data_IF_685229467139
#
_entry.id   IF_685229467139
#
_cell.length_a   1.000
_cell.length_b   1.000
_cell.length_c   1.000
_cell.angle_alpha   90.00
_cell.angle_beta   90.00
_cell.angle_gamma   90.00
#
_symmetry.space_group_name_H-M   'P 1'
#
loop_
_entity.id
_entity.type
_entity.pdbx_description
1 polymer ?
#
# COMPACT_ATOMS: atom_id res chain seq x y z
N UNK A 1 -22.39 -27.75 29.78
CA UNK A 1 -22.95 -27.86 27.95
C UNK A 1 -22.41 -25.92 27.55
N UNK A 2 -20.61 -26.13 27.26
CA UNK A 2 -20.19 -24.86 27.08
C UNK A 2 -20.89 -24.40 25.52
N UNK A 3 -21.17 -23.33 25.47
CA UNK A 3 -21.55 -22.90 23.73
C UNK A 3 -20.43 -22.58 23.40
N UNK A 4 -19.58 -23.14 22.27
CA UNK A 4 -18.51 -23.08 21.70
C UNK A 4 -18.35 -21.49 20.57
N UNK A 5 -17.91 -20.44 20.99
CA UNK A 5 -17.79 -19.39 19.87
C UNK A 5 -17.21 -20.08 18.59
N UNK A 6 -18.23 -19.98 17.64
CA UNK A 6 -17.59 -20.73 16.22
C UNK A 6 -16.98 -19.25 15.30
N UNK A 7 -15.82 -19.09 15.30
CA UNK A 7 -14.97 -17.84 14.55
C UNK A 7 -16.08 -17.65 13.15
N UNK A 8 -16.00 -16.45 12.38
CA UNK A 8 -15.70 -15.93 11.12
C UNK A 8 -16.05 -14.39 11.29
N UNK A 9 -15.17 -13.78 11.24
CA UNK A 9 -14.75 -12.60 10.28
C UNK A 9 -13.38 -12.51 9.72
N UNK A 10 -12.78 -13.16 8.74
CA UNK A 10 -11.92 -12.82 7.43
C UNK A 10 -12.50 -12.02 6.91
N UNK A 11 -12.17 -10.46 7.59
CA UNK A 11 -12.29 -9.20 6.89
C UNK A 11 -11.62 -8.61 5.88
N UNK A 12 -10.82 -9.24 5.47
CA UNK A 12 -8.88 -8.79 4.82
C UNK A 12 -9.28 -7.89 3.75
N UNK A 13 -10.63 -7.52 3.04
CA UNK A 13 -10.59 -6.20 2.51
C UNK A 13 -11.98 -5.79 1.66
N UNK A 14 -12.29 -4.85 3.10
CA UNK A 14 -13.15 -3.59 2.86
C UNK A 14 -12.29 -2.83 3.32
N UNK A 15 -11.49 -2.13 2.75
CA UNK A 15 -10.70 -1.22 3.06
C UNK A 15 -10.99 0.11 2.53
N UNK A 16 -12.37 0.17 2.55
CA UNK A 16 -13.07 1.08 1.55
C UNK A 16 -12.69 2.35 0.75
N UNK A 17 -12.19 1.42 -0.42
CA UNK A 17 -11.46 1.68 -1.44
C UNK A 17 -10.08 2.52 -1.59
N UNK A 18 -9.36 2.48 -0.63
CA UNK A 18 -7.79 2.56 -0.29
C UNK A 18 -6.98 2.08 -1.49
N UNK A 19 -6.73 0.51 -1.50
CA UNK A 19 -5.99 0.00 -2.48
C UNK A 19 -6.60 0.72 -3.98
N UNK A 20 -8.16 0.67 -4.35
CA UNK A 20 -8.46 0.89 -5.50
C UNK A 20 -7.98 2.40 -6.24
N UNK A 21 -8.14 3.23 -5.12
CA UNK A 21 -7.57 4.78 -5.20
C UNK A 21 -5.96 4.74 -5.46
N UNK A 22 -5.15 3.91 -4.87
CA UNK A 22 -3.67 4.15 -5.56
C UNK A 22 -3.69 3.24 -6.62
N UNK A 23 -4.74 2.39 -6.81
CA UNK A 23 -4.17 1.42 -8.24
C UNK A 23 -5.15 2.23 -9.35
N UNK A 24 -6.01 3.44 -8.92
CA UNK A 24 -6.28 4.35 -10.46
C UNK A 24 -5.45 5.45 -10.44
N UNK A 25 -4.25 5.69 -9.53
CA UNK A 25 -3.04 6.62 -10.07
C UNK A 25 -2.42 6.23 -11.27
N UNK A 26 -1.90 7.48 -12.50
CA UNK A 26 -1.07 6.69 -13.42
C UNK A 26 -0.29 7.40 -13.14
N UNK A 27 1.02 6.82 -13.57
CA UNK A 27 2.26 7.46 -13.05
C UNK A 27 2.33 8.76 -13.42
N UNK A 28 2.00 9.58 -14.27
CA UNK A 28 1.62 11.14 -14.11
C UNK A 28 0.90 11.50 -12.75
N UNK A 29 0.11 11.09 -11.99
CA UNK A 29 -0.49 11.19 -11.15
C UNK A 29 0.32 10.54 -10.20
N UNK A 30 1.18 9.74 -9.84
CA UNK A 30 1.75 9.50 -9.10
C UNK A 30 3.53 10.71 -8.42
N UNK A 31 3.62 11.30 -9.83
CA UNK A 31 4.64 12.10 -10.27
C UNK A 31 3.75 14.06 -9.83
N UNK A 32 2.61 13.76 -9.89
CA UNK A 32 2.11 15.53 -9.94
C UNK A 32 1.72 15.77 -8.38
N UNK A 33 2.86 16.71 -8.21
CA UNK A 33 2.96 17.45 -6.64
C UNK A 33 1.65 18.05 -6.48
N UNK A 34 1.19 18.71 -7.50
CA UNK A 34 -0.40 19.16 -7.55
C UNK A 34 -1.48 18.68 -7.53
N UNK A 35 -1.67 17.22 -7.71
CA UNK A 35 -2.72 16.55 -7.52
C UNK A 35 -3.94 16.15 -6.79
N UNK A 36 -3.47 17.03 -5.96
CA UNK A 36 -4.38 16.86 -4.35
C UNK A 36 -4.64 18.55 -3.80
N UNK A 37 -3.47 19.43 -4.74
CA UNK A 37 -3.69 20.74 -4.02
C UNK A 37 -4.64 21.97 -3.85
N UNK A 38 -5.21 21.88 -4.09
CA UNK A 38 -7.22 22.77 -4.06
C UNK A 38 -7.95 21.49 -2.86
N UNK A 39 -7.58 20.02 -2.56
CA UNK A 39 -8.07 19.43 -1.93
C UNK A 39 -7.46 19.28 -0.82
N UNK A 40 -6.34 19.34 -0.58
CA UNK A 40 -5.32 19.33 0.54
C UNK A 40 -5.36 20.77 1.10
N UNK A 41 -6.21 21.02 2.58
CA UNK A 41 -6.60 22.64 3.12
C UNK A 41 -5.72 22.31 4.20
N UNK A 42 -5.37 23.67 4.49
CA UNK A 42 -5.23 23.74 6.52
C UNK A 42 -6.17 22.97 7.07
N UNK A 43 -5.58 22.26 8.15
CA UNK A 43 -6.27 21.20 8.86
C UNK A 43 -6.56 22.30 10.19
N UNK A 44 -7.98 23.05 10.21
CA UNK A 44 -8.55 23.71 10.98
C UNK A 44 -8.40 23.73 12.56
N UNK A 45 -8.28 24.29 13.68
CA UNK A 45 -8.12 24.42 15.07
C UNK A 45 -9.51 23.31 15.41
N UNK A 46 -10.52 23.85 14.90
CA UNK A 46 -11.93 23.20 15.46
C UNK A 46 -12.67 23.09 13.95
N UNK A 47 -13.73 21.82 14.60
CA UNK A 47 -14.24 21.18 13.13
C UNK A 47 -15.85 21.52 13.68
N UNK A 48 -16.40 21.48 12.68
CA UNK A 48 -17.85 21.95 12.64
C UNK A 48 -18.94 20.43 12.81
N UNK A 49 -18.39 19.36 12.93
CA UNK A 49 -18.79 17.89 13.47
C UNK A 49 -17.52 17.35 13.36
N UNK A 50 -17.90 15.61 13.69
CA UNK A 50 -16.83 14.53 13.23
C UNK A 50 -16.61 14.20 12.18
N UNK A 51 -18.03 14.02 11.23
CA UNK A 51 -17.35 13.74 10.15
C UNK A 51 -16.16 15.04 9.15
N UNK A 52 -16.66 16.49 9.82
CA UNK A 52 -15.99 17.54 9.13
C UNK A 52 -13.91 16.97 9.61
N UNK A 53 -13.92 16.30 10.84
CA UNK A 53 -13.04 16.21 11.22
C UNK A 53 -12.17 14.87 10.55
N UNK A 54 -12.94 13.92 10.34
CA UNK A 54 -12.51 12.98 9.78
C UNK A 54 -11.80 13.25 8.70
N UNK A 55 -12.89 13.83 7.61
CA UNK A 55 -12.79 14.50 6.01
C UNK A 55 -11.78 14.85 5.59
N UNK A 56 -11.36 16.04 6.75
CA UNK A 56 -10.18 16.74 6.92
C UNK A 56 -9.21 16.29 6.39
N UNK A 57 -8.52 14.97 6.90
CA UNK A 57 -7.81 14.22 6.75
C UNK A 57 -7.34 13.16 5.90
N UNK A 58 -8.82 13.02 4.82
CA UNK A 58 -8.97 12.35 3.63
C UNK A 58 -7.57 12.73 2.73
N UNK A 59 -7.65 13.95 1.99
CA UNK A 59 -6.83 14.10 1.19
C UNK A 59 -5.38 14.59 1.22
N UNK A 60 -4.84 14.70 2.56
CA UNK A 60 -3.29 14.99 3.57
C UNK A 60 -3.21 13.06 3.66
N UNK A 61 -3.62 12.27 3.34
CA UNK A 61 -3.37 11.18 4.04
C UNK A 61 -3.02 9.94 2.41
N UNK A 62 -3.61 10.85 1.18
CA UNK A 62 -3.61 10.26 -0.11
C UNK A 62 -2.48 11.12 -0.81
N UNK A 63 -2.12 12.15 -0.28
CA UNK A 63 -1.03 12.78 -0.73
C UNK A 63 -0.04 12.53 -0.11
N UNK A 64 0.24 12.26 1.31
CA UNK A 64 1.29 11.30 2.06
C UNK A 64 1.88 10.14 1.17
N UNK A 65 0.30 9.61 0.82
CA UNK A 65 0.47 7.84 -0.05
C UNK A 65 1.24 7.91 -1.07
N UNK A 66 0.51 8.79 -2.09
CA UNK A 66 1.34 9.35 -3.32
C UNK A 66 2.86 9.75 -3.14
N UNK A 67 3.40 10.73 -1.88
CA UNK A 67 4.66 11.32 -2.58
C UNK A 67 5.50 9.79 -1.80
N UNK A 68 5.16 8.96 -0.71
CA UNK A 68 6.10 7.86 -0.56
C UNK A 68 5.98 7.10 -1.74
N UNK A 69 5.20 6.72 -2.59
CA UNK A 69 5.38 6.01 -3.96
C UNK A 69 6.14 6.70 -4.68
N UNK A 70 6.09 8.02 -4.87
CA UNK A 70 6.56 8.97 -5.79
C UNK A 70 8.36 8.89 -5.39
N UNK A 71 8.21 9.17 -4.15
CA UNK A 71 9.85 9.07 -3.63
C UNK A 71 10.71 7.34 -4.10
N UNK A 72 9.97 6.32 -3.50
CA UNK A 72 10.11 5.23 -3.85
C UNK A 72 10.30 4.20 -5.09
N UNK A 73 9.75 5.04 -5.69
CA UNK A 73 9.59 4.95 -7.89
C UNK A 73 11.28 5.94 -8.14
N UNK A 74 11.22 7.11 -7.60
CA UNK A 74 12.83 7.66 -8.08
C UNK A 74 14.44 6.84 -7.49
N UNK A 75 13.97 5.80 -6.50
CA UNK A 75 14.95 5.35 -5.91
C UNK A 75 14.89 3.55 -6.14
N UNK A 76 14.37 3.27 -7.30
CA UNK A 76 14.17 2.28 -8.33
C UNK A 76 15.39 1.29 -7.80
N UNK A 77 16.69 1.52 -8.47
CA UNK A 77 17.91 1.30 -9.01
C UNK A 77 18.61 0.46 -7.41
N UNK A 78 17.80 0.89 -6.26
CA UNK A 78 18.46 0.13 -4.91
C UNK A 78 17.67 -0.19 -4.48
N UNK A 79 16.02 -0.56 -4.88
CA UNK A 79 15.25 -1.03 -4.63
C UNK A 79 14.98 -2.61 -4.36
N UNK A 80 14.84 -3.21 -2.92
CA UNK A 80 14.87 -4.79 -3.38
C UNK A 80 14.19 -4.81 -4.19
N UNK A 81 14.60 -6.53 -4.97
CA UNK A 81 13.61 -6.70 -5.96
C UNK A 81 14.38 -8.36 -6.15
N UNK A 82 13.41 -9.28 -6.88
CA UNK A 82 13.37 -10.48 -6.67
C UNK A 82 12.58 -10.70 -8.16
N UNK A 83 13.13 -12.16 -8.72
CA UNK A 83 12.11 -12.65 -9.69
C UNK A 83 11.35 -13.78 -9.39
N UNK A 84 10.15 -13.40 -10.52
CA UNK A 84 8.67 -14.49 -10.30
C UNK A 84 9.56 -15.79 -10.62
N UNK A 85 8.95 -17.24 -10.06
CA UNK A 85 9.36 -18.10 -10.12
C UNK A 85 8.52 -18.94 -10.97
N UNK A 86 7.15 -18.21 -9.96
CA UNK A 86 5.76 -18.93 -10.21
C UNK A 86 4.62 -17.92 -10.19
N UNK A 87 3.78 -17.92 -10.81
CA UNK A 87 2.32 -16.97 -10.83
C UNK A 87 1.37 -17.66 -10.77
N UNK A 88 0.38 -18.02 -10.25
CA UNK A 88 -1.06 -18.84 -10.49
C UNK A 88 -2.02 -18.12 -9.95
N UNK A 89 -3.18 -18.13 -10.38
CA UNK A 89 -4.58 -17.65 -9.68
C UNK A 89 -4.75 -17.93 -8.83
N UNK A 90 -5.61 -17.31 -7.86
CA UNK A 90 -5.83 -17.71 -6.76
C UNK A 90 -7.43 -17.12 -6.48
N UNK A 91 -8.60 -17.49 -6.99
CA UNK A 91 -9.39 -16.87 -6.77
C UNK A 91 -10.62 -16.77 -5.41
N UNK A 92 -10.84 -15.47 -5.63
CA UNK A 92 -11.20 -14.57 -4.12
C UNK A 92 -12.65 -15.03 -4.11
N UNK A 93 -13.77 -14.76 -3.23
CA UNK A 93 -15.02 -14.98 -3.33
C UNK A 93 -15.69 -13.39 -3.39
N UNK A 94 -14.71 -12.28 -3.68
CA UNK A 94 -15.01 -10.89 -3.99
C UNK A 94 -14.95 -10.30 -5.42
N UNK A 95 -14.61 -11.20 -6.20
CA UNK A 95 -15.04 -10.86 -7.71
C UNK A 95 -13.37 -9.65 -7.67
N UNK A 96 -12.35 -10.02 -7.27
CA UNK A 96 -10.53 -9.77 -7.67
C UNK A 96 -9.86 -10.74 -7.62
N UNK A 97 -9.51 -10.65 -8.84
CA UNK A 97 -8.27 -12.10 -8.93
C UNK A 97 -7.32 -11.37 -8.18
N UNK A 98 -6.95 -12.70 -6.95
CA UNK A 98 -5.44 -12.81 -6.42
C UNK A 98 -4.46 -13.67 -7.53
N UNK A 99 -3.64 -13.79 -7.07
CA UNK A 99 -2.52 -14.48 -7.03
C UNK A 99 -1.81 -14.70 -6.47
N UNK A 100 -1.54 -16.18 -6.20
CA UNK A 100 -0.40 -17.19 -5.46
C UNK A 100 1.32 -16.66 -6.54
N UNK A 101 1.74 -15.47 -5.98
CA UNK A 101 3.31 -15.57 -6.65
C UNK A 101 4.05 -16.42 -5.84
N UNK A 102 5.48 -16.92 -6.55
CA UNK A 102 6.33 -17.19 -5.68
C UNK A 102 7.72 -16.76 -6.29
N UNK A 103 8.71 -16.28 -5.57
CA UNK A 103 9.66 -15.34 -5.79
C UNK A 103 10.96 -15.94 -5.22
N UNK A 104 11.97 -16.11 -6.58
CA UNK A 104 13.21 -16.04 -6.03
C UNK A 104 14.31 -15.40 -4.53
N UNK A 105 15.19 -15.62 -4.79
CA UNK A 105 15.60 -15.03 -3.33
C UNK A 105 15.75 -13.08 -3.33
N UNK A 106 14.99 -12.46 -2.75
CA UNK A 106 15.20 -10.80 -2.81
C UNK A 106 16.79 -10.79 -2.87
N UNK A 107 17.27 -9.61 -3.76
CA UNK A 107 18.35 -9.00 -3.77
C UNK A 107 18.06 -7.25 -3.57
N UNK A 108 19.14 -7.06 -2.62
CA UNK A 108 19.40 -5.57 -2.17
C UNK A 108 20.43 -5.21 -2.89
N UNK A 109 20.79 -4.05 -3.80
CA UNK A 109 22.07 -3.25 -4.24
C UNK A 109 22.56 -2.30 -2.70
N UNK A 110 21.87 -2.00 -1.89
CA UNK A 110 22.52 -1.06 -0.94
C UNK A 110 22.76 -1.91 0.60
N UNK A 111 23.16 -3.20 0.39
CA UNK A 111 23.62 -3.64 1.92
C UNK A 111 25.10 -3.34 1.72
N UNK A 112 25.38 -1.88 2.52
CA UNK A 112 26.60 -1.49 3.19
C UNK A 112 25.82 -2.23 4.47
N UNK A 113 26.50 -3.36 5.26
CA UNK A 113 26.41 -3.15 6.75
C UNK A 113 24.99 -3.88 7.75
N UNK A 114 24.09 -4.50 6.84
CA UNK A 114 23.20 -5.24 7.26
C UNK A 114 22.48 -6.77 6.76
N UNK A 115 22.92 -7.67 7.27
CA UNK A 115 23.19 -8.95 6.17
C UNK A 115 21.54 -9.48 6.53
N UNK A 116 20.84 -9.23 6.85
CA UNK A 116 19.03 -8.63 6.89
C UNK A 116 18.50 -9.17 5.09
N UNK A 117 18.04 -10.03 4.59
CA UNK A 117 17.56 -9.82 2.97
C UNK A 117 15.92 -9.30 3.45
N UNK A 118 15.46 -8.33 2.45
CA UNK A 118 14.26 -8.28 2.51
C UNK A 118 13.16 -9.67 2.69
N UNK A 119 12.12 -8.81 3.37
CA UNK A 119 11.23 -10.27 3.59
C UNK A 119 9.49 -9.46 2.89
N UNK A 120 8.88 -10.22 2.35
CA UNK A 120 7.79 -9.69 1.88
C UNK A 120 6.72 -9.53 3.02
N UNK A 121 6.13 -8.31 3.48
CA UNK A 121 5.08 -8.43 4.29
C UNK A 121 3.50 -8.13 3.65
N UNK A 122 2.29 -8.27 4.53
CA UNK A 122 1.50 -7.62 3.82
C UNK A 122 1.12 -6.47 3.97
N UNK A 123 0.69 -5.71 2.73
CA UNK A 123 0.24 -3.99 2.42
C UNK A 123 1.79 -4.16 1.11
N UNK A 124 2.63 -4.82 1.31
CA UNK A 124 3.83 -4.20 0.45
C UNK A 124 3.27 -3.98 -1.06
N UNK A 125 3.50 -2.43 -1.65
CA UNK A 125 3.48 -2.73 -2.79
C UNK A 125 4.45 -2.68 -3.66
N UNK A 126 4.24 -3.16 -4.77
CA UNK A 126 5.70 -3.65 -5.88
C UNK A 126 5.21 -3.41 -6.99
N UNK A 127 6.13 -2.77 -8.07
CA UNK A 127 6.03 -3.05 -9.23
C UNK A 127 5.99 -4.46 -9.57
N UNK A 128 5.33 -5.00 -10.75
CA UNK A 128 5.37 -6.55 -11.49
C UNK A 128 6.16 -6.46 -12.62
N UNK A 129 6.68 -6.23 -12.97
CA UNK A 129 7.20 -5.56 -14.70
C UNK A 129 7.90 -7.32 -15.43
N UNK A 130 8.00 -7.36 -16.64
CA UNK A 130 8.77 -8.20 -17.33
C UNK A 130 10.43 -7.45 -17.92
N UNK A 131 10.93 -6.62 -17.06
CA UNK A 131 11.84 -6.35 -16.97
C UNK A 131 12.17 -5.95 -15.88
N UNK A 132 13.53 -5.47 -15.50
CA UNK A 132 14.03 -4.83 -13.62
C UNK A 132 14.13 -3.26 -14.42
N UNK A 133 13.38 -2.65 -13.86
CA UNK A 133 13.74 -0.83 -13.94
C UNK A 133 14.67 -0.48 -12.94
N UNK A 134 15.67 0.30 -13.18
CA UNK A 134 16.23 0.98 -12.96
C UNK A 134 16.20 2.60 -12.37
N UNK A 135 15.05 3.40 -13.40
CA UNK A 135 14.93 4.46 -13.08
C UNK A 135 13.20 4.58 -13.69
N UNK A 136 12.75 5.78 -13.43
CA UNK A 136 11.31 6.15 -13.71
C UNK A 136 11.25 5.81 -15.63
N UNK A 137 12.42 6.58 -16.43
CA UNK A 137 11.85 6.49 -17.42
C UNK A 137 11.69 5.40 -18.23
N UNK A 138 12.41 4.07 -17.49
CA UNK A 138 11.99 2.46 -17.96
C UNK A 138 10.74 1.94 -17.99
N UNK A 139 10.06 2.72 -17.05
CA UNK A 139 8.51 2.21 -16.95
C UNK A 139 7.30 2.84 -18.40
N UNK A 140 8.44 4.04 -18.92
CA UNK A 140 7.46 4.62 -20.17
C UNK A 140 8.02 3.68 -21.56
N UNK A 141 8.73 2.84 -21.41
CA UNK A 141 9.33 2.04 -22.79
C UNK A 141 8.49 1.41 -23.38
N UNK A 142 7.87 2.02 -24.46
CA UNK A 142 7.36 0.69 -25.50
C UNK A 142 7.41 -0.60 -25.20
N UNK A 143 6.43 -1.61 -25.46
CA UNK A 143 6.85 -2.98 -25.81
C UNK A 143 7.35 -3.46 -24.60
N UNK A 144 7.57 -2.37 -23.39
CA UNK A 144 7.61 -3.45 -21.93
C UNK A 144 6.48 -3.08 -21.13
N UNK A 145 5.83 -4.27 -20.45
CA UNK A 145 4.97 -4.35 -19.21
C UNK A 145 5.07 -3.91 -18.24
N UNK A 146 4.57 -3.15 -17.09
CA UNK A 146 4.35 -3.23 -15.60
C UNK A 146 3.17 -2.92 -14.73
N UNK A 147 3.20 -3.39 -13.68
CA UNK A 147 1.91 -3.14 -13.19
C UNK A 147 1.64 -3.15 -11.65
N UNK A 148 0.93 -2.16 -11.35
CA UNK A 148 1.29 -2.08 -9.34
C UNK A 148 0.66 -3.50 -8.78
N UNK A 149 1.21 -4.26 -7.47
CA UNK A 149 0.56 -4.75 -7.24
C UNK A 149 0.98 -4.76 -5.51
N UNK A 150 -0.38 -5.41 -4.52
CA UNK A 150 -0.21 -5.14 -3.18
C UNK A 150 -0.03 -6.60 -2.75
N UNK A 151 1.04 -6.72 -1.49
CA UNK A 151 0.63 -7.96 -1.28
C UNK A 151 -0.56 -7.89 0.03
N UNK A 152 -1.06 -9.12 -0.45
CA UNK A 152 -2.32 -9.74 0.22
C UNK A 152 -2.19 -10.63 1.78
N UNK A 153 -1.06 -11.04 1.67
CA UNK A 153 -0.69 -11.95 2.94
C UNK A 153 0.14 -13.21 2.62
N UNK A 154 0.87 -13.82 3.36
CA UNK A 154 1.84 -14.85 3.09
C UNK A 154 0.86 -16.12 3.15
N UNK A 155 1.29 -17.05 1.87
CA UNK A 155 1.11 -18.29 1.60
C UNK A 155 1.42 -19.24 2.89
N UNK A 156 0.79 -19.66 3.79
CA UNK A 156 1.72 -20.93 4.32
C UNK A 156 1.78 -21.76 3.64
N UNK A 157 3.05 -22.04 3.30
CA UNK A 157 3.66 -23.65 2.97
C UNK A 157 3.65 -24.89 3.74
N UNK A 158 3.13 -26.02 3.21
CA UNK A 158 3.12 -27.06 3.78
C UNK A 158 4.00 -27.42 4.33
N UNK A 159 5.10 -27.89 4.87
CA UNK A 159 6.45 -28.04 4.75
C UNK A 159 6.31 -29.14 4.15
N UNK A 160 7.66 -29.58 3.06
CA UNK A 160 8.60 -30.53 2.98
C UNK A 160 9.36 -30.26 1.65
N UNK A 161 10.47 -29.40 1.44
CA UNK A 161 11.79 -30.32 1.81
C UNK A 161 12.53 -28.94 1.27
N UNK A 162 14.01 -29.04 1.95
CA UNK A 162 15.07 -28.60 2.76
C UNK A 162 15.97 -27.73 1.48
N UNK A 163 15.69 -27.30 0.52
CA UNK A 163 15.54 -26.31 -0.29
C UNK A 163 14.68 -25.09 -0.63
N UNK A 164 13.78 -24.93 0.30
CA UNK A 164 12.91 -24.03 0.16
C UNK A 164 13.66 -22.51 1.10
N UNK A 165 14.59 -22.49 1.45
CA UNK A 165 15.08 -21.44 2.83
C UNK A 165 15.20 -20.16 1.96
N UNK A 166 15.29 -19.72 0.90
CA UNK A 166 15.22 -18.51 0.04
C UNK A 166 13.79 -18.03 -0.86
N UNK A 167 13.20 -19.20 -1.26
CA UNK A 167 12.18 -18.64 -1.93
C UNK A 167 10.59 -17.61 -1.11
N UNK A 168 10.33 -16.89 -1.41
CA UNK A 168 9.03 -16.18 -0.56
C UNK A 168 7.91 -16.63 -1.37
N UNK A 169 6.69 -17.09 -1.11
CA UNK A 169 5.26 -17.16 -1.41
C UNK A 169 4.74 -16.48 -0.47
N UNK A 170 3.50 -16.13 -1.54
CA UNK A 170 2.88 -14.73 -0.90
C UNK A 170 1.45 -14.59 -2.22
N UNK A 171 0.23 -13.90 -1.70
CA UNK A 171 -0.83 -13.85 -2.45
C UNK A 171 -0.72 -12.09 -2.67
N UNK A 172 -0.70 -11.99 -4.34
CA UNK A 172 -0.97 -10.38 -4.78
C UNK A 172 -1.90 -9.96 -5.16
N UNK A 173 -2.27 -8.72 -4.78
CA UNK A 173 -3.50 -8.28 -5.91
C UNK A 173 -2.97 -7.22 -6.55
N UNK A 174 -3.45 -8.25 -7.78
CA UNK A 174 -3.00 -6.33 -9.09
C UNK A 174 -3.69 -5.05 -9.22
N UNK A 175 -2.89 -3.82 -9.82
CA UNK A 175 -3.82 -3.38 -10.19
C UNK A 175 -4.92 -3.45 -11.34
N UNK A 176 -4.27 -4.11 -12.01
CA UNK A 176 -5.22 -4.98 -13.41
C UNK A 176 -4.81 -6.24 -13.38
N UNK A 177 -6.25 -6.95 -14.32
CA UNK A 177 -5.53 -8.45 -14.04
C UNK A 177 -4.27 -9.39 -15.48
N UNK A 178 -4.05 -9.67 -14.79
CA UNK A 178 -2.92 -10.52 -15.26
C UNK A 178 -2.80 -11.52 -16.02
N UNK A 179 -2.75 -11.07 -17.39
CA UNK A 179 -2.85 -12.25 -18.58
C UNK A 179 -0.95 -13.42 -18.52
N UNK A 180 -1.55 -14.63 -17.84
CA UNK A 180 -0.90 -15.15 -17.39
C UNK A 180 -0.16 -15.80 -18.85
N UNK A 181 -0.83 -16.04 -19.95
CA UNK A 181 -0.45 -16.71 -20.94
C UNK A 181 0.95 -15.21 -21.69
N UNK A 182 0.83 -14.27 -21.89
CA UNK A 182 1.85 -13.27 -21.89
C UNK A 182 3.09 -13.69 -20.76
N UNK A 183 2.56 -13.41 -19.54
CA UNK A 183 3.53 -13.84 -18.49
C UNK A 183 4.39 -14.78 -18.71
N UNK A 184 3.82 -15.84 -18.50
CA UNK A 184 4.58 -17.42 -18.67
C UNK A 184 5.52 -17.57 -19.48
N UNK A 185 5.18 -16.59 -20.56
CA UNK A 185 6.87 -16.08 -22.02
C UNK A 185 7.92 -15.45 -21.56
N UNK A 186 7.92 -14.76 -20.24
CA UNK A 186 8.89 -13.81 -20.09
C UNK A 186 9.58 -13.70 -18.63
N UNK A 187 10.25 -13.57 -18.51
CA UNK A 187 10.90 -13.29 -17.15
C UNK A 187 10.36 -12.07 -16.22
N UNK A 188 9.71 -12.24 -14.88
CA UNK A 188 9.21 -11.17 -14.69
C UNK A 188 9.65 -11.18 -13.19
N UNK A 189 9.90 -9.75 -12.69
CA UNK A 189 10.31 -9.64 -12.08
C UNK A 189 9.55 -8.92 -10.86
N UNK A 190 9.89 -8.40 -9.18
CA UNK A 190 8.92 -8.21 -8.33
C UNK A 190 10.37 -7.01 -7.55
N UNK A 191 9.52 -5.79 -7.68
CA UNK A 191 10.52 -4.52 -7.30
C UNK A 191 9.75 -4.02 -6.23
N UNK A 192 10.54 -3.70 -5.00
CA UNK A 192 9.56 -3.17 -3.54
C UNK A 192 9.89 -1.71 -4.20
N UNK A 193 8.29 -1.28 -3.16
CA UNK A 193 8.16 0.27 -3.70
C UNK A 193 8.24 0.47 -1.84
N UNK A 194 6.79 0.26 -1.19
CA UNK A 194 6.81 0.76 0.37
C UNK A 194 5.39 -0.50 0.84
N UNK A 195 6.14 -0.11 1.82
CA UNK A 195 4.59 -0.61 2.61
C UNK A 195 3.66 0.26 3.22
N UNK A 196 2.21 -0.06 2.55
CA UNK A 196 1.11 0.93 2.79
C UNK A 196 0.32 0.62 4.15
N UNK A 197 0.44 -0.39 4.93
CA UNK A 197 0.12 -0.78 5.91
C UNK A 197 -0.45 0.84 7.03
N UNK A 198 0.50 1.39 7.51
CA UNK A 198 0.20 2.61 8.37
C UNK A 198 -0.94 3.21 7.63
N UNK A 199 -0.72 4.04 6.33
CA UNK A 199 -1.78 4.39 5.81
C UNK A 199 -2.86 3.99 5.49
N UNK A 200 -3.03 2.74 5.45
CA UNK A 200 -4.38 1.76 5.20
C UNK A 200 -5.30 1.91 6.68
N UNK A 201 -3.96 1.67 7.80
CA UNK A 201 -4.47 1.55 9.31
C UNK A 201 -5.33 2.85 9.70
N UNK A 202 -4.68 4.05 8.86
CA UNK A 202 -5.10 5.41 9.24
C UNK A 202 -6.44 5.97 8.53
N UNK A 203 -6.57 5.59 7.18
CA UNK A 203 -7.54 5.15 6.31
C UNK A 203 -8.57 4.65 7.04
N UNK A 204 -8.76 3.23 7.46
CA UNK A 204 -9.62 2.44 7.94
C UNK A 204 -10.02 3.29 9.08
N UNK A 205 -9.47 4.23 9.99
CA UNK A 205 -9.43 4.16 11.34
C UNK A 205 -10.76 5.92 10.57
N UNK A 206 -10.39 6.50 9.60
CA UNK A 206 -11.15 7.69 9.07
C UNK A 206 -12.58 7.09 9.10
N UNK A 207 -12.36 6.15 8.57
CA UNK A 207 -13.74 5.70 8.33
C UNK A 207 -14.73 4.92 8.30
N UNK A 208 -13.96 4.08 9.97
CA UNK A 208 -14.98 3.50 10.71
C UNK A 208 -16.18 4.34 11.56
N UNK A 209 -17.25 3.61 10.65
CA UNK A 209 -17.98 4.26 11.37
C UNK A 209 -18.55 4.73 12.46
N UNK A 210 -19.14 5.79 12.83
CA UNK A 210 -19.74 6.67 14.25
C UNK A 210 -19.89 6.24 15.86
N UNK A 211 -20.20 4.93 15.59
CA UNK A 211 -20.68 3.87 16.76
C UNK A 211 -19.26 4.09 18.16
N UNK A 212 -18.72 4.85 17.43
CA UNK A 212 -17.92 4.56 18.93
C UNK A 212 -18.17 5.92 20.36
N UNK A 213 -18.85 5.47 21.24
CA UNK A 213 -18.75 6.43 22.35
C UNK A 213 -17.58 7.33 22.89
N UNK A 214 -16.36 7.07 22.49
CA UNK A 214 -15.07 7.69 22.12
C UNK A 214 -15.18 9.08 21.63
N UNK A 215 -15.74 8.74 19.92
CA UNK A 215 -15.53 9.94 18.98
C UNK A 215 -16.39 11.16 19.64
N UNK A 216 -17.72 10.29 20.36
CA UNK A 216 -18.96 11.14 21.26
C UNK A 216 -18.70 12.46 22.48
N UNK A 217 -17.81 11.37 23.13
CA UNK A 217 -16.64 12.51 24.20
C UNK A 217 -15.74 13.44 23.41
N UNK A 218 -15.26 13.58 22.69
CA UNK A 218 -14.14 14.51 21.96
C UNK A 218 -15.52 15.21 21.74
N UNK A 219 -16.65 14.94 21.03
CA UNK A 219 -17.57 16.37 20.65
C UNK A 219 -18.36 16.88 21.51
N UNK A 220 -18.32 16.17 22.83
CA UNK A 220 -19.17 16.62 23.71
C UNK A 220 -18.71 17.48 25.39
N UNK A 221 -17.29 18.12 24.89
CA UNK A 221 -16.92 19.07 26.44
C UNK A 221 -17.42 20.67 25.80
N UNK A 222 -18.68 20.69 25.91
CA UNK A 222 -18.91 22.11 26.03
C UNK A 222 -19.31 23.20 24.81
N UNK A 223 -20.32 23.36 24.03
CA UNK A 223 -20.24 23.84 23.04
C UNK A 223 -19.93 23.71 21.81
N UNK A 224 -20.57 22.94 20.80
CA UNK A 224 -20.81 22.81 19.04
C UNK A 224 -19.14 22.81 18.40
N UNK A 225 -18.22 22.73 18.90
CA UNK A 225 -16.75 22.66 18.43
C UNK A 225 -16.13 22.02 19.03
N UNK A 226 -15.39 21.12 17.97
CA UNK A 226 -14.23 19.69 18.35
C UNK A 226 -13.19 20.66 18.28
N UNK A 227 -12.94 21.04 19.63
CA UNK A 227 -11.38 21.01 19.75
C UNK A 227 -10.11 19.87 20.18
N UNK A 228 -9.77 20.46 19.46
CA UNK A 228 -8.45 19.32 19.00
C UNK A 228 -7.50 20.13 19.36
N UNK A 229 -6.54 20.13 20.55
CA UNK A 229 -5.05 20.41 20.93
C UNK A 229 -3.72 19.82 19.68
N UNK A 230 -3.62 19.67 18.71
CA UNK A 230 -2.46 19.19 18.28
C UNK A 230 -1.88 20.00 17.45
N UNK A 231 -0.57 19.79 18.22
CA UNK A 231 1.06 20.32 18.15
C UNK A 231 0.69 19.99 16.42
N UNK A 232 0.28 19.46 15.76
CA UNK A 232 0.46 18.38 13.98
C UNK A 232 0.04 19.71 12.69
N UNK A 233 -0.52 20.83 13.14
CA UNK A 233 -0.53 22.32 12.67
C UNK A 233 1.27 22.59 11.75
N UNK A 234 2.02 21.77 12.57
CA UNK A 234 3.70 22.10 12.08
C UNK A 234 4.02 20.79 11.27
N UNK A 235 3.39 19.75 10.81
CA UNK A 235 3.33 18.68 10.05
C UNK A 235 3.10 18.97 8.42
N UNK A 236 2.21 19.85 8.36
CA UNK A 236 1.40 20.11 6.80
C UNK A 236 2.34 21.03 6.38
N UNK A 237 2.90 22.00 7.33
CA UNK A 237 3.98 22.81 6.65
C UNK A 237 4.98 22.93 6.64
N UNK A 238 6.03 21.71 7.32
CA UNK A 238 6.90 20.98 7.20
C UNK A 238 7.33 20.48 6.41
N UNK A 239 6.66 19.87 5.81
CA UNK A 239 7.08 19.20 4.20
C UNK A 239 7.10 20.07 2.71
N UNK A 240 7.20 21.85 3.08
CA UNK A 240 7.59 22.65 2.11
C UNK A 240 9.46 23.04 2.40
N UNK A 241 10.14 22.16 3.73
CA UNK A 241 11.49 22.82 3.41
C UNK A 241 12.16 21.16 3.47
N UNK A 242 12.71 20.37 2.87
CA UNK A 242 13.72 19.70 2.82
C UNK A 242 13.93 18.55 1.48
N UNK A 243 13.73 19.28 0.45
CA UNK A 243 14.54 18.45 -0.55
C UNK A 243 15.25 19.46 -1.24
N UNK A 244 16.71 19.38 -0.97
CA UNK A 244 17.94 19.95 -1.75
C UNK A 244 18.95 19.46 -0.50
#
# INVERSE_FOLDING_TARGET
MNPSCSSSRNSYFDDHNFINTIFSWSLQDIFNQDLYKDQVKCIELRFKSVGHYFGSYVYPLLEETRTQLCSSMETLQSSPFAEVVSLKEAPDNKNRMLYNGRTNRWRNRSSGHGNEMYKTLTGDVFILADFKPEIVDDLQRTGKMWTLVVSAGVVEEETSDHSEELMSSFKILPAKDIDLDQVGQKSMFMIFLTNITPNRRIWEALHMSQNSKLIQKISCAGGDEVRVNLMLCLYIKCFKFNIL
#
